data_IF_516508455080
#
_entry.id   IF_516508455080
#
_cell.length_a   1.000
_cell.length_b   1.000
_cell.length_c   1.000
_cell.angle_alpha   90.00
_cell.angle_beta   90.00
_cell.angle_gamma   90.00
#
_symmetry.space_group_name_H-M   'P 1'
#
loop_
_entity.id
_entity.type
_entity.pdbx_description
1 polymer ?
#
# COMPACT_ATOMS: atom_id res chain seq x y z
N UNK A 1 3.79 26.41 -6.11
CA UNK A 1 2.43 26.29 -6.18
C UNK A 1 1.16 26.17 -5.32
N UNK A 2 0.07 26.29 -5.77
CA UNK A 2 -1.39 26.50 -5.07
C UNK A 2 -1.78 24.79 -4.65
N UNK A 3 -1.16 24.46 -3.68
CA UNK A 3 -1.94 23.11 -2.89
C UNK A 3 -2.81 22.70 -4.02
N UNK A 4 -2.79 21.32 -4.59
CA UNK A 4 -4.12 20.53 -5.19
C UNK A 4 -5.14 20.60 -4.00
N UNK A 5 -6.73 21.13 -3.92
CA UNK A 5 -6.96 20.40 -3.24
C UNK A 5 -7.29 19.03 -2.88
N UNK A 6 -7.29 18.23 -1.36
CA UNK A 6 -7.24 16.96 -1.22
C UNK A 6 -8.58 16.54 -1.62
N UNK A 7 -8.85 15.59 -2.40
CA UNK A 7 -9.87 14.72 -2.63
C UNK A 7 -10.71 14.49 -1.25
N UNK A 8 -11.97 14.40 -1.19
CA UNK A 8 -12.76 14.05 -0.10
C UNK A 8 -13.15 12.58 0.73
N UNK A 9 -11.93 11.90 0.45
CA UNK A 9 -11.84 10.61 0.65
C UNK A 9 -11.22 10.49 1.92
N UNK A 10 -11.42 11.42 2.74
CA UNK A 10 -11.37 10.97 4.22
C UNK A 10 -12.42 10.65 5.22
N UNK A 11 -13.72 10.76 4.68
CA UNK A 11 -14.82 10.01 4.92
C UNK A 11 -14.52 8.47 5.52
N UNK A 12 -13.78 8.17 6.75
CA UNK A 12 -13.17 6.71 7.42
C UNK A 12 -14.54 6.01 7.21
N UNK A 13 -14.92 4.77 6.89
CA UNK A 13 -15.82 4.36 7.51
C UNK A 13 -15.35 3.01 8.55
N UNK A 14 -15.72 2.66 9.25
CA UNK A 14 -15.26 2.10 10.59
C UNK A 14 -15.45 0.51 10.30
N UNK A 15 -14.61 0.12 9.45
CA UNK A 15 -14.54 -1.46 9.16
C UNK A 15 -14.70 -2.37 11.01
N UNK A 16 -15.27 -2.58 11.23
CA UNK A 16 -14.76 -4.10 12.23
C UNK A 16 -13.84 -4.64 11.74
N UNK A 17 -12.52 -5.04 12.32
CA UNK A 17 -11.69 -5.69 12.08
C UNK A 17 -11.39 -7.12 12.62
N UNK A 18 -10.46 -8.26 12.69
CA UNK A 18 -10.30 -9.28 13.18
C UNK A 18 -11.60 -10.16 14.08
N UNK A 19 -12.11 -8.95 14.84
CA UNK A 19 -13.08 -9.37 15.63
C UNK A 19 -14.64 -10.01 14.67
N UNK A 20 -14.67 -9.54 13.47
CA UNK A 20 -15.49 -10.23 12.98
C UNK A 20 -15.86 -11.84 12.49
N UNK A 21 -14.20 -12.18 12.76
CA UNK A 21 -14.05 -13.63 12.47
C UNK A 21 -13.99 -14.80 13.94
N UNK A 22 -13.62 -14.16 14.79
CA UNK A 22 -13.94 -14.72 16.02
C UNK A 22 -15.07 -15.26 16.35
N UNK A 23 -16.20 -14.66 16.04
CA UNK A 23 -17.80 -15.52 15.96
C UNK A 23 -17.84 -16.67 15.26
N UNK A 24 -17.22 -16.97 14.35
CA UNK A 24 -17.76 -18.02 13.25
C UNK A 24 -16.28 -19.33 13.65
N UNK A 25 -15.58 -19.20 14.11
CA UNK A 25 -14.63 -20.32 15.10
C UNK A 25 -14.69 -20.58 16.81
N UNK A 26 -15.27 -21.62 16.88
CA UNK A 26 -15.08 -22.29 17.83
C UNK A 26 -13.95 -23.21 18.35
N UNK A 27 -13.32 -22.39 19.83
CA UNK A 27 -12.14 -23.57 20.34
C UNK A 27 -12.79 -25.05 20.55
N UNK A 28 -11.71 -26.00 20.04
CA UNK A 28 -12.61 -27.32 20.38
C UNK A 28 -11.87 -28.01 21.60
N UNK A 29 -12.22 -29.27 21.57
CA UNK A 29 -11.75 -29.67 23.01
C UNK A 29 -10.47 -29.56 23.62
N UNK A 30 -9.56 -29.54 22.06
CA UNK A 30 -7.53 -29.97 22.53
C UNK A 30 -7.24 -28.33 22.41
N UNK A 31 -8.22 -27.51 22.38
CA UNK A 31 -7.73 -25.82 22.41
C UNK A 31 -7.42 -25.79 21.22
N UNK A 32 -7.64 -26.28 20.25
CA UNK A 32 -7.36 -26.45 18.36
C UNK A 32 -8.51 -25.46 17.83
N UNK A 33 -8.33 -24.74 17.03
CA UNK A 33 -9.46 -24.33 16.24
C UNK A 33 -10.03 -25.05 14.97
N UNK A 34 -9.09 -25.86 14.15
CA UNK A 34 -9.19 -26.36 12.94
C UNK A 34 -8.57 -28.09 13.31
N UNK A 35 -9.20 -28.73 12.35
CA UNK A 35 -8.79 -30.63 12.49
C UNK A 35 -7.67 -30.87 11.33
N UNK A 36 -8.20 -30.30 10.70
CA UNK A 36 -6.71 -30.37 9.94
C UNK A 36 -6.47 -28.90 8.32
N UNK A 37 -5.26 -28.81 7.77
CA UNK A 37 -4.79 -27.75 6.97
C UNK A 37 -5.60 -27.22 6.14
N UNK A 38 -6.99 -28.38 5.52
CA UNK A 38 -7.87 -27.82 4.48
C UNK A 38 -9.02 -26.91 5.07
N UNK A 39 -9.10 -27.65 5.98
CA UNK A 39 -9.71 -26.82 7.21
C UNK A 39 -9.60 -25.24 7.26
N UNK A 40 -8.63 -25.07 7.95
CA UNK A 40 -7.80 -23.95 7.93
C UNK A 40 -7.93 -22.57 6.97
N UNK A 41 -7.49 -23.85 5.80
CA UNK A 41 -7.33 -22.88 4.54
C UNK A 41 -8.71 -22.21 4.04
N UNK A 42 -9.48 -23.05 3.48
CA UNK A 42 -10.87 -22.75 3.95
C UNK A 42 -11.33 -21.49 4.47
N UNK A 43 -10.87 -21.59 5.98
CA UNK A 43 -11.54 -19.96 6.78
C UNK A 43 -11.32 -19.24 6.23
N UNK A 44 -10.02 -19.20 5.28
CA UNK A 44 -9.45 -17.69 4.77
C UNK A 44 -9.67 -17.46 3.38
N UNK A 45 -10.61 -18.65 2.30
CA UNK A 45 -10.44 -18.78 0.58
C UNK A 45 -11.70 -18.07 0.66
N UNK A 46 -12.24 -16.93 1.01
CA UNK A 46 -14.08 -16.40 1.08
C UNK A 46 -13.28 -15.07 1.25
N UNK A 47 -13.27 -13.48 0.03
CA UNK A 47 -12.77 -12.62 0.15
C UNK A 47 -13.24 -11.69 1.37
N UNK A 48 -12.42 -11.20 1.83
CA UNK A 48 -12.30 -10.67 3.23
C UNK A 48 -13.07 -9.10 2.44
N UNK A 49 -12.96 -8.55 1.69
CA UNK A 49 -14.06 -7.80 1.28
C UNK A 49 -14.57 -7.81 -0.68
N UNK A 50 -15.77 -7.20 -1.09
CA UNK A 50 -15.86 -6.99 -2.32
C UNK A 50 -15.51 -5.70 -2.95
N UNK A 51 -15.09 -5.27 -3.66
CA UNK A 51 -15.04 -3.65 -4.09
C UNK A 51 -16.15 -3.47 -4.85
N UNK A 52 -16.62 -2.02 -4.81
CA UNK A 52 -17.69 -1.55 -5.29
C UNK A 52 -18.50 -2.25 -6.50
N UNK A 53 -19.36 -2.77 -7.00
CA UNK A 53 -19.87 -3.35 -8.14
C UNK A 53 -19.67 -2.51 -9.71
N UNK A 54 -19.73 -2.58 -10.38
CA UNK A 54 -20.13 -2.03 -11.35
C UNK A 54 -18.69 -0.84 -11.90
N UNK A 55 -17.47 -1.02 -11.48
CA UNK A 55 -16.67 -0.23 -11.32
C UNK A 55 -15.76 -0.13 -12.79
N UNK A 56 -16.27 1.17 -13.86
CA UNK A 56 -15.90 1.44 -15.06
C UNK A 56 -14.82 1.88 -14.77
N UNK A 57 -14.05 2.13 -13.58
CA UNK A 57 -12.68 2.92 -14.06
C UNK A 57 -11.55 1.45 -14.15
N UNK A 58 -12.12 0.37 -14.01
CA UNK A 58 -11.03 -0.86 -14.63
C UNK A 58 -10.80 -0.61 -15.83
N UNK A 59 -9.25 -0.93 -16.27
CA UNK A 59 -9.10 -1.58 -17.70
C UNK A 59 -9.80 -2.46 -18.50
N UNK A 60 -10.58 -2.07 -19.59
CA UNK A 60 -10.89 -3.16 -20.17
C UNK A 60 -10.27 -3.73 -21.37
N UNK A 61 -8.86 -3.09 -21.76
CA UNK A 61 -8.05 -3.70 -23.19
C UNK A 61 -6.71 -3.11 -22.28
N UNK A 62 -5.88 -3.60 -23.44
CA UNK A 62 -4.73 -3.38 -23.64
C UNK A 62 -3.62 -2.05 -23.63
N UNK A 63 -4.48 -1.32 -24.00
CA UNK A 63 -4.21 0.04 -24.43
C UNK A 63 -5.00 1.01 -23.12
N UNK A 64 -5.72 0.70 -22.53
CA UNK A 64 -5.83 0.69 -21.31
C UNK A 64 -5.23 0.59 -20.02
N UNK A 65 -5.06 -0.76 -20.04
CA UNK A 65 -4.08 -1.52 -19.42
C UNK A 65 -2.33 -0.51 -19.31
N UNK A 66 -1.57 -0.76 -20.87
CA UNK A 66 -0.70 0.00 -20.99
C UNK A 66 -0.78 1.36 -20.49
N UNK A 67 -1.75 2.54 -20.43
CA UNK A 67 -2.33 3.76 -20.26
C UNK A 67 -1.98 3.90 -18.47
N UNK A 68 -2.29 2.95 -17.53
CA UNK A 68 -2.20 2.46 -16.21
C UNK A 68 -0.81 2.35 -15.85
N UNK A 69 0.24 1.38 -16.69
CA UNK A 69 1.36 0.97 -16.40
C UNK A 69 2.23 2.77 -16.57
N UNK A 70 2.29 2.89 -17.41
CA UNK A 70 2.90 4.00 -18.06
C UNK A 70 2.65 5.19 -17.27
N UNK A 71 1.46 5.91 -16.40
CA UNK A 71 1.09 6.59 -14.98
C UNK A 71 2.04 6.22 -14.09
N UNK A 72 2.49 4.66 -13.68
CA UNK A 72 2.89 3.66 -12.77
C UNK A 72 3.97 4.03 -12.56
N UNK A 73 5.02 4.19 -13.71
CA UNK A 73 6.22 4.16 -14.57
C UNK A 73 6.59 5.18 -14.03
N UNK A 74 5.76 6.47 -14.47
CA UNK A 74 5.97 8.23 -14.31
C UNK A 74 5.91 8.37 -12.88
N UNK A 75 5.14 7.84 -12.12
CA UNK A 75 4.97 7.68 -10.83
C UNK A 75 6.21 6.93 -10.12
N UNK A 76 6.76 6.40 -10.46
CA UNK A 76 8.08 5.57 -9.50
C UNK A 76 9.27 6.26 -10.38
N UNK A 77 9.14 7.45 -11.24
CA UNK A 77 10.30 8.03 -11.27
C UNK A 77 10.33 9.45 -11.26
N UNK A 78 9.39 9.49 -10.79
CA UNK A 78 9.03 11.11 -9.92
C UNK A 78 9.89 11.24 -8.58
N UNK A 79 10.77 11.27 -9.10
CA UNK A 79 11.87 12.11 -7.38
C UNK A 79 11.28 13.62 -6.66
N UNK A 80 10.82 14.37 -7.61
CA UNK A 80 10.45 15.77 -6.91
C UNK A 80 9.41 15.63 -5.73
N UNK A 81 8.69 14.46 -5.77
CA UNK A 81 7.50 14.96 -4.75
C UNK A 81 8.07 13.85 -3.37
N UNK A 82 9.29 13.31 -3.53
CA UNK A 82 10.16 12.72 -2.91
C UNK A 82 10.68 13.32 -1.68
N UNK A 83 10.27 13.52 -0.57
CA UNK A 83 10.70 14.28 0.46
C UNK A 83 12.09 13.81 1.35
N UNK A 84 12.57 12.87 0.43
CA UNK A 84 13.98 12.23 0.80
C UNK A 84 15.62 12.78 0.54
N UNK A 85 16.29 12.99 1.34
CA UNK A 85 17.29 13.95 0.92
C UNK A 85 18.25 13.27 0.10
N UNK A 86 19.15 14.15 -0.46
CA UNK A 86 20.15 14.24 -1.79
C UNK A 86 20.91 13.24 -1.29
N UNK A 87 20.85 12.23 -1.96
CA UNK A 87 22.04 10.72 -1.47
C UNK A 87 21.31 9.71 -1.05
N UNK A 88 19.92 9.70 -0.51
CA UNK A 88 18.98 8.53 -0.18
C UNK A 88 19.45 7.57 -0.60
N UNK A 89 19.64 5.90 -0.19
CA UNK A 89 20.00 5.36 -1.08
C UNK A 89 18.08 4.86 -1.81
N UNK A 90 17.30 5.65 -1.34
CA UNK A 90 16.27 5.39 -2.28
C UNK A 90 15.91 6.36 -4.01
N UNK A 91 16.59 7.65 -3.53
CA UNK A 91 16.51 8.29 -4.81
C UNK A 91 17.45 7.91 -5.62
N UNK A 92 18.96 7.02 -5.12
CA UNK A 92 19.81 6.44 -5.82
C UNK A 92 19.76 5.48 -7.06
N UNK A 93 18.69 4.28 -5.91
CA UNK A 93 18.07 3.50 -7.14
C UNK A 93 17.21 3.57 -8.35
N UNK A 94 16.92 4.98 -8.14
CA UNK A 94 15.60 5.96 -9.36
C UNK A 94 16.37 6.79 -10.45
N UNK A 95 17.96 6.84 -9.86
CA UNK A 95 18.44 7.86 -10.45
C UNK A 95 20.03 7.31 -11.18
N UNK A 96 19.51 7.59 -12.62
CA UNK A 96 20.66 7.19 -13.39
C UNK A 96 22.11 7.40 -13.32
N UNK A 97 23.15 6.24 -13.28
CA UNK A 97 24.24 6.85 -12.87
C UNK A 97 25.29 6.23 -11.85
N UNK A 98 24.06 5.66 -10.97
CA UNK A 98 24.56 5.33 -9.54
C UNK A 98 24.58 3.77 -9.33
N UNK A 99 25.53 4.04 -8.59
CA UNK A 99 25.19 2.20 -8.19
C UNK A 99 24.53 1.02 -8.38
N UNK A 100 23.15 1.74 -8.00
CA UNK A 100 22.38 1.27 -7.12
C UNK A 100 20.93 1.37 -8.28
N UNK A 101 21.33 1.53 -9.47
CA UNK A 101 20.29 2.19 -10.38
C UNK A 101 19.32 0.93 -10.63
N UNK A 102 17.75 0.93 -10.51
CA UNK A 102 16.77 -0.29 -11.10
C UNK A 102 16.71 -0.09 -12.85
N UNK A 103 16.96 -0.52 -13.50
CA UNK A 103 16.68 -0.51 -14.79
C UNK A 103 15.70 -0.68 -15.38
N UNK A 104 15.14 0.08 -16.09
CA UNK A 104 13.83 0.99 -16.59
C UNK A 104 13.04 -0.24 -16.63
N UNK A 105 12.70 -1.68 -17.59
CA UNK A 105 12.19 -2.76 -17.52
C UNK A 105 11.96 -3.17 -16.29
N UNK A 106 12.77 -3.41 -15.34
CA UNK A 106 12.31 -3.67 -13.55
C UNK A 106 11.30 -3.01 -12.90
N UNK A 107 11.12 -1.53 -13.67
CA UNK A 107 9.83 -0.22 -12.85
C UNK A 107 9.12 -1.07 -13.30
N UNK A 108 8.99 -1.35 -15.16
CA UNK A 108 7.87 -1.54 -15.64
C UNK A 108 7.47 -2.43 -15.34
N UNK A 109 8.09 -3.59 -15.33
CA UNK A 109 7.11 -5.24 -14.81
C UNK A 109 7.04 -4.94 -13.22
N UNK A 110 7.06 -3.86 -12.62
CA UNK A 110 6.76 -4.33 -11.42
C UNK A 110 5.40 -3.50 -11.05
N UNK A 111 5.85 -2.21 -12.36
CA UNK A 111 3.93 -1.23 -12.56
C UNK A 111 3.13 -2.52 -12.94
N UNK A 112 3.16 -3.36 -13.67
CA UNK A 112 2.68 -4.76 -15.02
C UNK A 112 2.19 -5.33 -13.97
N UNK A 113 2.81 -5.71 -12.36
CA UNK A 113 2.15 -6.69 -11.72
C UNK A 113 1.76 -5.97 -10.38
N UNK A 114 1.43 -4.43 -10.26
CA UNK A 114 0.51 -3.88 -9.55
C UNK A 114 -0.53 -3.63 -10.49
N UNK A 115 -0.10 -3.65 -11.39
CA UNK A 115 -1.54 -3.21 -11.88
C UNK A 115 -2.33 -4.49 -12.01
N UNK A 116 -1.96 -5.67 -12.31
CA UNK A 116 -2.47 -7.21 -12.26
C UNK A 116 -3.21 -7.46 -10.86
N UNK A 117 -2.31 -6.85 -9.94
CA UNK A 117 -2.79 -7.60 -8.50
C UNK A 117 -3.92 -6.41 -8.16
N UNK A 118 -4.30 -5.56 -8.52
CA UNK A 118 -5.06 -3.81 -8.60
C UNK A 118 -6.76 -4.94 -9.17
N UNK A 119 -6.12 -5.08 -10.05
CA UNK A 119 -7.22 -5.92 -10.81
C UNK A 119 -7.81 -6.87 -10.71
N UNK A 120 -7.29 -8.18 -9.62
CA UNK A 120 -7.27 -8.91 -9.69
C UNK A 120 -8.46 -8.96 -8.32
N UNK A 121 -8.20 -8.13 -7.55
CA UNK A 121 -8.80 -7.54 -6.38
C UNK A 121 -10.11 -6.92 -6.48
N UNK A 122 -10.21 -5.73 -7.79
CA UNK A 122 -11.60 -5.42 -8.02
C UNK A 122 -12.65 -5.59 -8.98
N UNK A 123 -11.72 -7.51 -9.43
CA UNK A 123 -12.75 -8.14 -10.23
C UNK A 123 -13.30 -9.58 -9.47
N UNK A 124 -12.28 -9.90 -8.30
CA UNK A 124 -12.85 -10.99 -7.24
C UNK A 124 -12.72 -10.90 -6.30
N UNK A 125 -12.46 -9.50 -5.18
CA UNK A 125 -12.26 -9.17 -4.03
C UNK A 125 -11.38 -9.16 -3.78
N UNK A 126 -10.79 -9.23 -2.12
CA UNK A 126 -9.49 -8.78 -1.16
C UNK A 126 -9.47 -10.29 -0.54
N UNK A 127 -8.69 -11.65 -0.84
CA UNK A 127 -8.63 -12.62 -0.19
C UNK A 127 -7.05 -12.93 0.23
N UNK A 128 -6.20 -11.92 0.43
CA UNK A 128 -4.61 -11.76 0.71
C UNK A 128 -4.71 -12.95 2.20
N UNK A 129 -4.00 -13.83 2.37
CA UNK A 129 -3.80 -14.35 4.38
C UNK A 129 -3.58 -13.27 5.13
N UNK A 130 -4.18 -12.87 5.25
CA UNK A 130 -3.42 -11.10 6.26
C UNK A 130 -4.06 -11.46 7.62
N UNK A 131 -3.26 -11.88 8.63
CA UNK A 131 -4.19 -12.32 10.53
C UNK A 131 -4.28 -11.11 11.15
N UNK A 132 -3.13 -10.16 10.60
CA UNK A 132 -3.12 -9.06 11.38
C UNK A 132 -4.32 -7.92 11.53
N UNK A 133 -5.12 -7.84 12.92
CA UNK A 133 -6.14 -7.37 12.64
C UNK A 133 -6.16 -5.41 12.55
N UNK A 134 -4.92 -4.93 12.77
CA UNK A 134 -5.00 -3.92 12.28
C UNK A 134 -4.74 -3.00 10.80
N UNK A 135 -3.95 -4.51 10.33
CA UNK A 135 -3.81 -4.11 8.53
C UNK A 135 -4.91 -4.43 8.00
N UNK A 136 -5.70 -5.60 8.32
CA UNK A 136 -7.17 -5.38 8.12
C UNK A 136 -8.16 -4.44 7.94
N UNK A 137 -7.94 -3.97 9.28
CA UNK A 137 -8.94 -2.29 9.58
C UNK A 137 -8.47 -1.42 8.71
N UNK A 138 -7.27 -1.57 8.25
CA UNK A 138 -6.41 -0.25 7.51
C UNK A 138 -6.87 -0.79 5.85
N UNK A 139 -6.63 -2.32 5.79
CA UNK A 139 -7.26 -2.58 4.31
C UNK A 139 -8.90 -2.50 3.71
N UNK A 140 -9.52 -2.47 4.50
CA UNK A 140 -11.05 -2.53 4.72
C UNK A 140 -11.34 -0.66 5.00
N UNK A 141 -10.43 -0.06 5.08
CA UNK A 141 -11.15 1.54 4.97
C UNK A 141 -11.21 1.51 3.12
N UNK A 142 -10.42 0.50 2.46
CA UNK A 142 -10.28 0.81 1.07
C UNK A 142 -11.03 -0.20 0.29
N UNK A 143 -12.28 -0.59 1.01
CA UNK A 143 -13.23 -1.50 0.35
C UNK A 143 -14.21 -0.94 -0.72
N UNK A 144 -14.40 0.24 -0.71
CA UNK A 144 -15.21 1.44 -1.51
C UNK A 144 -14.77 1.96 -2.72
N UNK A 145 -13.03 1.77 -2.30
CA UNK A 145 -12.27 2.82 -3.27
C UNK A 145 -12.77 1.73 -4.80
N UNK A 146 -12.66 2.91 -5.66
CA UNK A 146 -12.63 2.61 -7.07
C UNK A 146 -11.56 2.03 -7.64
N UNK A 147 -10.57 1.55 -8.43
CA UNK A 147 -9.44 1.15 -9.04
C UNK A 147 -8.97 1.95 -9.82
N UNK A 148 -9.66 3.29 -9.85
CA UNK A 148 -8.63 4.52 -10.56
C UNK A 148 -8.51 4.97 -8.80
N UNK A 149 -9.07 5.19 -8.01
CA UNK A 149 -8.61 6.10 -6.76
C UNK A 149 -7.55 5.15 -5.79
N UNK A 150 -7.47 3.78 -6.13
CA UNK A 150 -6.51 2.79 -6.13
C UNK A 150 -5.50 2.98 -6.46
N UNK A 151 -4.88 3.35 -7.78
CA UNK A 151 -4.13 3.88 -8.45
C UNK A 151 -3.72 5.15 -8.29
N UNK A 152 -4.22 5.91 -8.20
CA UNK A 152 -4.04 7.44 -7.81
C UNK A 152 -3.35 7.33 -6.19
N UNK A 153 -3.62 6.77 -5.89
CA UNK A 153 -3.42 6.69 -3.89
C UNK A 153 -1.57 5.84 -4.26
N UNK A 154 -1.69 4.67 -5.01
CA UNK A 154 -0.19 3.66 -5.46
C UNK A 154 0.43 4.96 -6.18
N UNK A 155 0.49 5.74 -6.81
CA UNK A 155 0.94 6.48 -7.79
C UNK A 155 1.59 7.85 -6.70
N UNK A 156 0.77 8.06 -5.75
CA UNK A 156 1.40 8.72 -4.34
C UNK A 156 2.13 8.35 -3.70
N UNK A 157 2.42 7.17 -3.43
CA UNK A 157 3.22 6.20 -2.92
C UNK A 157 4.55 5.33 -3.36
N UNK A 158 6.05 6.07 -3.27
CA UNK A 158 6.50 4.52 -4.04
C UNK A 158 7.42 3.86 -2.95
N UNK A 159 6.30 2.79 -2.73
CA UNK A 159 7.17 1.83 -1.33
C UNK A 159 6.46 0.26 -1.71
N UNK A 160 6.91 -0.46 -0.77
CA UNK A 160 6.76 -2.02 -1.24
C UNK A 160 5.19 -2.79 -1.02
N UNK A 161 5.30 -3.56 -2.48
CA UNK A 161 4.36 -3.86 -3.20
C UNK A 161 2.58 -4.25 -2.57
N UNK A 162 2.51 -5.18 -1.61
CA UNK A 162 1.28 -5.76 -1.06
C UNK A 162 0.58 -4.52 -0.15
N UNK A 163 1.54 -4.27 0.91
CA UNK A 163 0.76 -2.91 1.64
C UNK A 163 0.53 -1.80 1.17
N UNK A 164 1.26 -1.50 0.59
CA UNK A 164 1.08 -0.45 -0.78
C UNK A 164 -0.60 -1.03 -1.61
N UNK A 165 -0.93 -1.78 -1.73
CA UNK A 165 -1.74 -2.14 -2.91
C UNK A 165 -3.27 -2.65 -1.67
N UNK A 166 -3.04 -3.00 -0.68
CA UNK A 166 -4.08 -3.29 0.06
C UNK A 166 -4.66 -2.08 1.01
N UNK A 167 -3.33 -1.30 1.36
CA UNK A 167 -3.73 -0.28 2.71
C UNK A 167 -2.59 0.95 2.21
N UNK A 168 -2.69 1.83 0.72
CA UNK A 168 -1.81 2.68 0.39
C UNK A 168 -1.75 4.10 1.16
N UNK A 169 -2.61 4.12 1.56
CA UNK A 169 -3.13 5.66 2.67
C UNK A 169 -2.30 4.60 4.12
N UNK A 170 -2.18 3.94 4.61
CA UNK A 170 -1.65 4.00 5.80
C UNK A 170 -0.11 4.35 5.70
N UNK A 171 0.47 3.35 4.35
CA UNK A 171 1.89 3.95 3.75
C UNK A 171 2.39 5.77 3.67
N UNK A 172 0.92 6.00 3.39
CA UNK A 172 1.00 7.80 2.86
C UNK A 172 1.09 8.35 4.24
N UNK A 173 0.47 8.33 5.36
CA UNK A 173 0.16 8.87 6.66
C UNK A 173 1.77 8.12 7.55
N UNK A 174 1.93 6.81 7.48
CA UNK A 174 3.19 6.19 7.90
C UNK A 174 4.58 7.69 7.40
N UNK A 175 4.55 7.46 6.38
CA UNK A 175 5.71 8.37 5.41
C UNK A 175 5.85 9.92 6.32
N UNK A 176 4.46 10.30 6.50
CA UNK A 176 4.56 11.83 6.74
C UNK A 176 4.88 12.35 7.90
N UNK A 177 4.45 11.17 8.75
CA UNK A 177 4.62 10.75 10.48
C UNK A 177 6.21 10.82 11.36
N UNK A 178 6.55 10.42 10.13
CA UNK A 178 8.00 9.43 10.01
C UNK A 178 9.00 10.71 9.67
N UNK A 179 8.31 11.48 8.44
CA UNK A 179 9.22 12.42 8.36
C UNK A 179 9.23 13.50 9.39
N UNK A 180 8.59 13.66 9.83
CA UNK A 180 7.95 14.71 11.08
C UNK A 180 9.43 14.28 11.72
N UNK A 181 8.86 12.73 12.44
CA UNK A 181 9.56 12.50 13.70
C UNK A 181 11.05 12.38 13.07
N UNK A 182 11.54 11.87 12.40
CA UNK A 182 13.24 11.94 11.99
C UNK A 182 13.47 13.31 11.67
N UNK A 183 12.48 14.52 11.50
CA UNK A 183 13.21 15.58 11.58
C UNK A 183 13.72 15.95 13.04
N UNK A 184 12.78 15.69 13.64
CA UNK A 184 12.81 16.07 15.27
C UNK A 184 14.22 15.47 15.87
N UNK A 185 14.14 13.79 15.85
CA UNK A 185 15.16 13.55 16.15
C UNK A 185 16.57 13.59 15.79
N UNK A 186 16.29 14.19 14.74
CA UNK A 186 17.88 15.05 14.26
C UNK A 186 18.22 15.91 14.57
N UNK A 187 17.35 17.04 15.15
CA UNK A 187 17.91 18.14 15.85
C UNK A 187 18.09 17.47 17.45
N UNK A 188 17.56 16.85 17.80
CA UNK A 188 17.83 16.16 19.30
C UNK A 188 19.17 15.31 19.14
N UNK A 189 19.46 14.64 18.30
CA UNK A 189 21.21 14.25 18.00
C UNK A 189 22.28 15.48 17.90
N UNK A 190 21.33 16.31 16.98
CA UNK A 190 22.69 17.40 16.49
C UNK A 190 22.76 18.24 18.21
N UNK A 191 22.05 18.65 18.66
CA UNK A 191 22.46 18.99 20.11
C UNK A 191 23.37 18.01 21.04
N UNK A 192 22.98 17.40 21.22
CA UNK A 192 23.55 16.06 21.74
C UNK A 192 25.12 15.69 21.58
N UNK A 193 25.02 15.94 20.06
CA UNK A 193 27.00 15.78 19.94
C UNK A 193 27.22 17.21 19.73
N UNK A 194 26.78 18.55 20.24
CA UNK A 194 26.99 19.85 20.20
C UNK A 194 27.51 19.77 21.73
N UNK A 195 26.80 19.29 22.68
CA UNK A 195 27.17 19.02 24.33
C UNK A 195 28.14 18.24 24.26
N UNK A 196 28.17 17.08 23.80
CA UNK A 196 29.71 16.22 23.81
C UNK A 196 31.29 17.14 23.77
N UNK A 197 31.03 18.03 22.64
CA UNK A 197 31.76 18.58 21.73
C UNK A 197 32.40 19.69 22.81
N UNK A 198 31.20 20.47 23.82
CA UNK A 198 31.89 21.43 24.77
C UNK A 198 32.34 21.14 25.99
#
# INVERSE_FOLDING_TARGET
MPGEPLPEILKISKSKGADVLSKYYQEGPEGMYFSDFEEALTAIKDAQWQPPANDATIPRDKEQDRTVVRRLVEAFLDLQSAMDTDGNAYRKRFTPGTTVYYNPWTIERCAWEILHMVKTIHMGGFSAPIFDADILKCIGQTKHWTFEERILMICRKHEKVWTVIGAPHKLYNSTLVNTQSNASRNKWVKAGREAEKA
#
